data_IF_301916491415
#
_entry.id   IF_301916491415
#
_cell.length_a   1.000
_cell.length_b   1.000
_cell.length_c   1.000
_cell.angle_alpha   90.00
_cell.angle_beta   90.00
_cell.angle_gamma   90.00
#
_symmetry.space_group_name_H-M   'P 1'
#
loop_
_entity.id
_entity.type
_entity.pdbx_description
1 polymer ?
#
# COMPACT_ATOMS: atom_id res chain seq x y z
N UNK A 1 -6.55 -4.65 -3.04
CA UNK A 1 -5.64 -4.20 -3.11
C UNK A 1 -4.64 -5.47 -3.65
N UNK A 2 -3.40 -5.65 -3.67
CA UNK A 2 -2.74 -7.03 -3.69
C UNK A 2 -3.12 -7.77 -2.28
N UNK A 3 -2.82 -6.97 -1.66
CA UNK A 3 -2.66 -7.86 -0.48
C UNK A 3 -4.53 -8.50 -0.02
N UNK A 4 -5.49 -7.38 -0.33
CA UNK A 4 -6.59 -7.88 0.09
C UNK A 4 -7.49 -9.40 -1.19
N UNK A 5 -6.79 -9.21 -2.45
CA UNK A 5 -6.92 -10.14 -3.43
C UNK A 5 -6.03 -11.50 -2.92
N UNK A 6 -5.45 -11.45 -2.32
CA UNK A 6 -4.50 -13.18 -1.94
C UNK A 6 -4.62 -13.30 -0.01
N UNK A 7 -5.49 -12.55 0.64
CA UNK A 7 -5.57 -12.71 1.86
C UNK A 7 -7.03 -13.05 2.09
N UNK A 8 -7.85 -12.26 1.25
CA UNK A 8 -9.52 -12.33 1.07
C UNK A 8 -10.11 -12.61 -0.21
N UNK A 9 -9.25 -12.88 -1.10
CA UNK A 9 -9.93 -13.07 -2.22
C UNK A 9 -10.58 -11.94 -2.89
N UNK A 10 -10.65 -10.78 -2.28
CA UNK A 10 -11.28 -9.68 -2.39
C UNK A 10 -11.34 -8.73 -3.57
N UNK A 11 -11.70 -9.00 -4.86
CA UNK A 11 -11.44 -8.22 -5.72
C UNK A 11 -12.22 -6.83 -6.37
N UNK A 12 -11.36 -5.64 -5.88
CA UNK A 12 -12.09 -4.15 -5.95
C UNK A 12 -12.32 -4.01 -7.60
N UNK A 13 -13.58 -3.77 -7.86
CA UNK A 13 -13.88 -3.41 -9.15
C UNK A 13 -13.03 -2.21 -9.47
N UNK A 14 -13.06 -2.56 -11.18
CA UNK A 14 -11.91 -1.38 -11.56
C UNK A 14 -10.71 -1.35 -10.97
N UNK A 15 -9.92 -2.59 -10.72
CA UNK A 15 -8.53 -2.52 -10.15
C UNK A 15 -8.17 -3.85 -11.41
N UNK A 16 -6.87 -3.96 -11.52
CA UNK A 16 -6.31 -4.64 -12.37
C UNK A 16 -6.84 -6.31 -12.18
N UNK A 17 -6.96 -6.49 -10.92
CA UNK A 17 -7.63 -7.64 -10.84
C UNK A 17 -8.91 -8.12 -10.64
N UNK A 18 -9.73 -7.35 -10.97
CA UNK A 18 -10.98 -7.46 -11.96
C UNK A 18 -11.19 -7.57 -13.37
N UNK A 19 -9.75 -7.58 -13.89
CA UNK A 19 -9.76 -8.07 -15.54
C UNK A 19 -10.01 -6.18 -16.53
N UNK A 20 -10.25 -5.23 -15.54
CA UNK A 20 -10.40 -3.74 -16.18
C UNK A 20 -8.77 -3.78 -16.75
N UNK A 21 -8.25 -3.00 -17.45
CA UNK A 21 -7.64 -2.81 -18.14
C UNK A 21 -6.98 -2.17 -18.07
N UNK A 22 -7.11 -0.92 -16.66
CA UNK A 22 -6.47 0.07 -15.84
C UNK A 22 -6.98 -0.14 -14.34
N UNK A 23 -5.92 -0.23 -13.49
CA UNK A 23 -6.43 0.19 -11.77
C UNK A 23 -6.58 1.92 -12.18
N UNK A 24 -6.93 2.75 -12.44
CA UNK A 24 -7.25 4.32 -12.56
C UNK A 24 -8.55 4.17 -11.83
N UNK A 25 -9.48 3.41 -12.28
CA UNK A 25 -10.79 3.90 -11.47
C UNK A 25 -10.62 3.62 -10.08
N UNK A 26 -10.03 2.42 -9.66
CA UNK A 26 -9.77 2.04 -7.97
C UNK A 26 -9.32 2.73 -7.68
N UNK A 27 -7.95 3.56 -8.42
CA UNK A 27 -6.74 4.73 -7.69
C UNK A 27 -7.77 5.46 -7.06
N UNK A 28 -8.46 6.19 -8.36
CA UNK A 28 -9.65 7.22 -8.10
C UNK A 28 -10.29 7.01 -6.75
N UNK A 29 -11.00 6.05 -6.63
CA UNK A 29 -11.83 5.75 -5.49
C UNK A 29 -10.73 5.96 -4.01
N UNK A 30 -9.38 5.07 -4.64
CA UNK A 30 -8.51 5.07 -3.14
C UNK A 30 -8.44 6.75 -2.72
N UNK A 31 -7.62 7.61 -3.94
CA UNK A 31 -7.46 9.08 -3.41
C UNK A 31 -8.69 9.83 -2.86
N UNK A 32 -10.16 9.44 -3.30
CA UNK A 32 -10.88 10.07 -2.80
C UNK A 32 -11.26 9.69 -1.13
N UNK A 33 -10.97 8.16 -0.65
CA UNK A 33 -10.60 7.74 0.48
C UNK A 33 -9.79 8.80 1.17
N UNK A 34 -8.39 8.61 1.24
CA UNK A 34 -7.49 9.50 1.03
C UNK A 34 -7.77 10.70 2.05
N UNK A 35 -8.09 11.61 0.73
CA UNK A 35 -8.55 12.71 1.02
C UNK A 35 -9.85 13.40 2.28
N UNK A 36 -10.44 12.43 2.55
CA UNK A 36 -11.36 12.81 3.83
C UNK A 36 -10.52 11.95 5.00
N UNK A 37 -9.48 11.69 5.16
CA UNK A 37 -8.79 11.49 6.69
C UNK A 37 -8.12 12.76 7.08
N UNK A 38 -8.09 12.65 7.89
CA UNK A 38 -8.00 14.27 8.82
C UNK A 38 -6.11 13.88 9.09
N UNK A 39 -5.31 14.72 8.58
CA UNK A 39 -3.55 14.39 9.04
C UNK A 39 -2.90 13.50 8.74
N UNK A 40 -3.51 12.59 7.90
CA UNK A 40 -2.78 11.80 6.89
C UNK A 40 -2.01 12.19 5.55
N UNK A 41 -2.47 13.64 5.13
CA UNK A 41 -2.06 13.98 3.56
C UNK A 41 -1.27 15.16 4.50
N UNK A 42 0.24 15.61 3.58
CA UNK A 42 0.31 16.91 3.73
C UNK A 42 -0.64 18.19 3.73
N UNK A 43 -0.22 19.14 4.22
CA UNK A 43 -0.97 20.25 4.56
C UNK A 43 -1.03 21.03 2.91
N UNK A 44 -0.24 21.07 2.67
CA UNK A 44 0.24 21.25 0.52
C UNK A 44 -0.78 20.57 -0.37
N UNK A 45 -1.20 19.15 0.22
CA UNK A 45 -2.19 18.33 -0.92
C UNK A 45 -3.21 18.98 -1.04
N UNK A 46 -3.71 18.93 -2.44
CA UNK A 46 -4.54 19.38 -3.15
C UNK A 46 -5.81 18.72 -4.26
N UNK A 47 -6.50 18.81 -5.02
CA UNK A 47 -7.02 18.03 -5.86
C UNK A 47 -6.23 18.21 -7.23
N UNK A 48 -4.87 18.93 -7.48
CA UNK A 48 -4.43 19.22 -8.05
C UNK A 48 -2.98 18.33 -8.06
N UNK A 49 -2.55 17.51 -6.59
CA UNK A 49 -1.83 16.71 -6.22
C UNK A 49 -2.89 15.51 -7.14
N UNK A 50 -3.65 15.15 -6.69
CA UNK A 50 -4.24 13.84 -7.16
C UNK A 50 -4.42 13.84 -8.64
N UNK A 51 -5.10 15.10 -9.27
CA UNK A 51 -4.45 14.94 -10.74
C UNK A 51 -3.05 14.69 -11.53
N UNK A 52 -2.06 14.94 -10.58
CA UNK A 52 -0.80 14.62 -10.91
C UNK A 52 -0.26 13.42 -10.72
N UNK A 53 -0.89 12.79 -9.49
CA UNK A 53 -0.46 11.48 -9.30
C UNK A 53 -1.28 10.51 -10.40
N UNK A 54 -2.67 10.91 -10.69
CA UNK A 54 -3.52 10.42 -12.20
C UNK A 54 -2.51 10.58 -12.99
N UNK A 55 -1.90 11.62 -13.74
CA UNK A 55 -1.21 11.65 -14.93
C UNK A 55 -0.09 10.50 -15.05
N UNK A 56 1.07 10.98 -13.59
CA UNK A 56 2.06 10.14 -13.25
C UNK A 56 1.76 8.79 -13.64
N UNK A 57 0.44 8.08 -12.95
CA UNK A 57 0.32 7.00 -12.74
C UNK A 57 0.18 6.52 -13.78
N UNK A 58 -0.11 6.94 -15.26
CA UNK A 58 -0.63 6.64 -16.91
C UNK A 58 0.96 6.72 -17.39
N UNK A 59 1.45 7.41 -17.28
CA UNK A 59 2.90 7.85 -17.87
C UNK A 59 3.95 7.22 -17.55
N UNK A 60 4.30 7.04 -15.83
CA UNK A 60 5.46 6.35 -15.35
C UNK A 60 5.96 5.00 -15.58
N UNK A 61 7.08 4.16 -15.83
CA UNK A 61 6.97 3.09 -16.20
C UNK A 61 6.99 2.19 -15.12
N UNK A 62 6.92 2.40 -14.24
CA UNK A 62 6.97 2.03 -12.31
C UNK A 62 6.09 1.96 -11.86
N UNK A 63 5.63 2.93 -11.53
CA UNK A 63 3.97 3.57 -10.75
C UNK A 63 2.96 3.20 -11.30
N UNK A 64 2.96 2.16 -12.98
CA UNK A 64 1.90 2.36 -14.00
C UNK A 64 0.53 1.90 -13.73
N UNK A 65 -0.57 2.35 -13.55
CA UNK A 65 -2.25 2.33 -13.04
C UNK A 65 -2.43 0.88 -14.32
N UNK A 66 -1.89 0.70 -15.38
CA UNK A 66 -1.79 -0.50 -16.32
C UNK A 66 -1.27 -1.34 -15.91
N UNK A 67 -0.19 -2.06 -15.03
CA UNK A 67 0.35 -2.63 -14.58
C UNK A 67 0.65 -3.41 -13.00
N UNK A 68 0.16 -4.54 -12.54
CA UNK A 68 0.16 -4.89 -11.43
C UNK A 68 1.98 -4.88 -10.96
N UNK A 69 1.84 -4.15 -9.60
CA UNK A 69 3.25 -4.60 -9.41
C UNK A 69 3.42 -5.34 -8.03
N UNK A 70 4.78 -6.04 -8.21
CA UNK A 70 4.76 -6.98 -7.33
C UNK A 70 5.86 -6.50 -5.97
N UNK A 71 5.92 -7.48 -4.92
CA UNK A 71 5.96 -6.97 -3.38
C UNK A 71 7.68 -6.77 -3.92
N UNK A 72 8.23 -7.87 -4.58
CA UNK A 72 9.62 -8.04 -5.18
C UNK A 72 10.04 -6.49 -5.75
N UNK A 73 9.63 -5.97 -6.97
CA UNK A 73 9.68 -4.67 -7.31
C UNK A 73 9.55 -3.54 -6.48
N UNK A 74 8.77 -3.63 -5.30
CA UNK A 74 8.87 -2.55 -4.48
C UNK A 74 9.84 -2.56 -3.40
N UNK A 75 10.00 -4.07 -2.99
CA UNK A 75 11.90 -3.79 -2.29
C UNK A 75 12.81 -3.34 -3.20
N UNK A 76 13.07 -3.88 -4.80
CA UNK A 76 13.86 -3.71 -5.70
C UNK A 76 13.89 -1.76 -6.16
N UNK A 77 12.77 -1.34 -5.64
CA UNK A 77 13.26 0.20 -5.93
C UNK A 77 13.34 1.01 -4.59
N UNK A 78 12.77 0.59 -3.56
CA UNK A 78 13.22 1.65 -2.52
C UNK A 78 14.00 1.31 -1.71
N UNK A 79 15.25 0.36 -2.38
CA UNK A 79 16.29 -0.20 -1.22
C UNK A 79 15.53 -0.75 0.19
N UNK A 80 14.49 -0.98 0.38
CA UNK A 80 13.88 -1.28 2.01
C UNK A 80 13.06 -2.28 2.18
N UNK A 81 13.65 -3.71 2.95
CA UNK A 81 12.89 -4.96 2.80
C UNK A 81 11.77 -4.66 3.29
N UNK A 82 11.11 -3.30 4.17
CA UNK A 82 10.21 -3.16 5.23
C UNK A 82 9.01 -2.41 4.10
N UNK A 83 9.31 -1.71 3.31
CA UNK A 83 9.03 -0.96 2.36
C UNK A 83 7.35 -1.40 2.10
N UNK A 84 7.22 -2.56 2.05
CA UNK A 84 5.91 -3.42 1.63
C UNK A 84 4.99 -3.47 2.32
N UNK A 85 5.56 -3.32 3.59
CA UNK A 85 4.77 -3.33 4.78
C UNK A 85 4.34 -1.73 5.30
N UNK A 86 5.44 -0.68 5.13
CA UNK A 86 4.99 0.31 5.75
C UNK A 86 3.86 0.44 4.57
N UNK A 87 3.79 0.54 3.24
CA UNK A 87 2.86 0.58 2.15
C UNK A 87 1.33 -0.09 2.42
N UNK A 88 1.46 -1.09 3.35
CA UNK A 88 0.15 -2.09 3.51
C UNK A 88 -0.04 -1.04 4.83
N UNK A 89 0.55 -0.72 5.41
CA UNK A 89 -0.22 0.41 7.14
C UNK A 89 -0.38 1.05 6.39
N UNK A 90 0.28 2.06 5.60
CA UNK A 90 -0.62 3.24 4.71
C UNK A 90 -1.88 3.31 4.62
N UNK A 91 -2.46 1.88 4.11
CA UNK A 91 -3.57 1.60 2.94
C UNK A 91 -4.63 0.95 4.20
N UNK A 92 -4.18 0.29 5.65
CA UNK A 92 -5.24 0.07 6.55
C UNK A 92 -5.48 1.68 7.15
N UNK A 93 -4.90 2.71 7.05
CA UNK A 93 -5.07 3.89 7.18
C UNK A 93 -6.72 5.02 6.90
N UNK A 94 -6.08 4.65 5.70
CA UNK A 94 -7.18 4.67 4.56
C UNK A 94 -8.22 4.08 4.74
N UNK A 95 -8.12 2.86 4.64
CA UNK A 95 -8.93 1.99 4.62
C UNK A 95 -10.07 1.93 5.58
N UNK A 96 -9.29 1.89 7.35
CA UNK A 96 -9.95 1.81 8.69
C UNK A 96 -9.75 0.41 8.97
N UNK A 97 -8.95 -0.41 8.31
CA UNK A 97 -9.01 -2.25 8.49
C UNK A 97 -7.88 -2.65 7.64
N UNK A 98 -7.33 -3.29 8.26
CA UNK A 98 -6.43 -4.31 7.20
C UNK A 98 -6.80 -5.46 7.20
N UNK A 99 -6.14 -6.38 6.05
CA UNK A 99 -6.42 -6.86 5.40
C UNK A 99 -7.44 -8.51 6.23
N UNK A 100 -8.08 -9.15 5.82
CA UNK A 100 -8.91 -9.85 6.58
C UNK A 100 -9.22 -9.78 8.18
N UNK A 101 -9.42 -8.11 8.39
CA UNK A 101 -10.45 -7.43 9.29
C UNK A 101 -9.23 -6.95 10.12
N UNK A 102 -7.93 -7.64 9.99
CA UNK A 102 -7.05 -7.45 11.14
C UNK A 102 -6.39 -5.88 11.56
N UNK A 103 -6.61 -5.92 13.31
CA UNK A 103 -5.44 -4.16 12.93
C UNK A 103 -4.49 -4.07 13.10
N UNK A 104 -3.44 -3.46 12.16
CA UNK A 104 -2.28 -3.45 11.85
C UNK A 104 -1.44 -2.41 13.18
N UNK A 105 -2.49 -1.78 14.06
CA UNK A 105 -1.67 -0.86 14.72
C UNK A 105 -0.30 -1.41 15.47
N UNK A 106 -0.66 -2.86 15.94
CA UNK A 106 0.69 -3.14 17.08
C UNK A 106 1.75 -3.61 16.02
N UNK A 107 1.35 -3.90 14.85
CA UNK A 107 2.21 -3.69 13.79
C UNK A 107 2.92 -2.23 13.19
N UNK A 108 2.40 -1.29 13.23
CA UNK A 108 2.56 0.23 12.80
C UNK A 108 3.26 0.37 14.21
N UNK A 109 2.94 0.37 15.07
CA UNK A 109 3.93 0.52 16.67
C UNK A 109 5.25 0.04 16.20
N UNK A 110 5.63 -1.22 15.93
CA UNK A 110 6.47 -1.95 16.14
C UNK A 110 7.40 -1.50 14.32
N UNK A 111 6.89 -0.96 13.67
CA UNK A 111 7.74 -0.27 12.87
C UNK A 111 8.16 1.13 13.29
N UNK A 112 7.33 1.81 13.74
CA UNK A 112 7.99 3.15 14.07
C UNK A 112 9.17 3.32 15.20
N UNK A 113 9.11 2.21 16.22
CA UNK A 113 9.94 2.21 16.75
C UNK A 113 11.09 1.26 16.32
N UNK A 114 11.01 0.63 14.82
CA UNK A 114 11.91 0.24 14.37
C UNK A 114 12.83 1.07 13.74
N UNK A 115 12.56 1.81 12.88
CA UNK A 115 12.68 3.39 11.94
C UNK A 115 12.98 4.50 13.42
N UNK A 116 12.86 4.50 14.41
CA UNK A 116 13.58 4.72 15.63
C UNK A 116 15.26 4.62 16.35
N UNK A 117 15.66 3.16 15.41
CA UNK A 117 16.70 2.74 15.99
C UNK A 117 16.32 1.95 17.17
N UNK A 118 15.55 1.39 17.32
CA UNK A 118 15.28 0.20 18.32
C UNK A 118 15.14 -0.96 17.50
N UNK A 119 16.18 -2.07 17.63
CA UNK A 119 16.77 -2.97 16.47
C UNK A 119 14.94 -3.98 16.26
N UNK A 120 14.86 -3.62 15.28
CA UNK A 120 13.62 -5.14 14.60
C UNK A 120 14.76 -6.34 14.18
N UNK A 121 15.25 -6.25 13.87
CA UNK A 121 16.83 -7.54 13.26
C UNK A 121 16.42 -8.78 14.51
N UNK A 122 16.44 -8.26 15.95
CA UNK A 122 16.77 -9.63 16.43
C UNK A 122 15.16 -10.28 17.41
N UNK A 123 14.32 -9.69 17.23
CA UNK A 123 13.30 -10.27 17.72
C UNK A 123 12.44 -10.78 17.34
N UNK A 124 12.37 -10.98 15.70
CA UNK A 124 11.63 -11.70 14.77
C UNK A 124 11.77 -13.00 13.91
N UNK A 125 12.96 -13.77 14.43
CA UNK A 125 13.22 -14.83 13.76
C UNK A 125 12.03 -15.23 12.42
N UNK A 126 11.08 -14.70 12.12
CA UNK A 126 10.29 -14.81 11.35
C UNK A 126 10.81 -15.45 9.63
N UNK A 127 10.53 -16.60 9.29
CA UNK A 127 10.76 -17.06 8.19
C UNK A 127 10.22 -16.14 7.52
N UNK A 128 10.43 -15.22 6.32
CA UNK A 128 9.70 -14.76 5.50
C UNK A 128 9.58 -16.15 4.36
N UNK A 129 9.74 -17.03 4.33
CA UNK A 129 9.30 -17.96 3.76
C UNK A 129 8.29 -18.85 3.96
N UNK A 130 7.33 -18.83 5.36
CA UNK A 130 5.99 -19.03 5.96
C UNK A 130 5.13 -18.14 5.91
N UNK A 131 5.14 -16.87 5.52
CA UNK A 131 3.26 -16.32 5.14
C UNK A 131 3.17 -16.65 3.67
N UNK A 132 2.27 -17.62 3.70
CA UNK A 132 2.31 -18.24 2.64
C UNK A 132 2.01 -17.62 1.26
N UNK A 133 1.85 -17.94 -0.10
CA UNK A 133 1.72 -18.00 -1.39
C UNK A 133 0.89 -17.01 -1.89
#
# INVERSE_FOLDING_TARGET
MDDDYKFDGDVEAGSLYDGSPSGEPSFRRYMNKVQRKKNLLPPWWSAESVRECLTHGRNNSWSNLNCAVEKSDIIEHYGHPLMPMQLRMFAEQVYGTGPGGQSGTAMLELQVSAEQGEGFASTMGVNFANMGL
#
